data_IF_556515370354
#
_entry.id   IF_556515370354
#
_cell.length_a   1.000
_cell.length_b   1.000
_cell.length_c   1.000
_cell.angle_alpha   90.00
_cell.angle_beta   90.00
_cell.angle_gamma   90.00
#
_symmetry.space_group_name_H-M   'P 1'
#
loop_
_entity.id
_entity.type
_entity.pdbx_description
1 polymer ?
#
# COMPACT_ATOMS: atom_id res chain seq x y z
N UNK A 1 -38.73 5.83 26.15
CA UNK A 1 -38.33 4.45 26.78
C UNK A 1 -37.82 3.93 25.23
N UNK A 2 -36.21 4.28 25.88
CA UNK A 2 -35.10 3.19 24.69
C UNK A 2 -35.79 2.21 23.95
N UNK A 3 -35.34 2.80 22.56
CA UNK A 3 -33.73 2.57 21.72
C UNK A 3 -33.32 1.00 21.99
N UNK A 4 -33.12 0.19 20.93
CA UNK A 4 -32.25 -0.80 20.02
C UNK A 4 -32.45 -1.28 18.86
N UNK A 5 -32.39 -0.26 17.38
CA UNK A 5 -31.25 -0.49 16.85
C UNK A 5 -30.98 -1.41 16.77
N UNK A 6 -31.29 -2.67 15.72
CA UNK A 6 -30.82 -3.90 15.81
C UNK A 6 -29.80 -3.91 14.57
N UNK A 7 -28.19 -3.17 15.40
CA UNK A 7 -27.23 -3.45 14.28
C UNK A 7 -26.52 -4.58 14.13
N UNK A 8 -27.04 -5.02 13.00
CA UNK A 8 -26.25 -6.30 12.15
C UNK A 8 -24.70 -6.29 12.08
N UNK A 9 -24.68 -7.01 12.86
CA UNK A 9 -22.86 -7.41 13.09
C UNK A 9 -22.68 -7.75 11.98
N UNK A 10 -22.49 -7.15 11.32
CA UNK A 10 -21.05 -7.27 9.73
C UNK A 10 -20.22 -8.57 10.74
N UNK A 11 -19.87 -9.61 11.04
CA UNK A 11 -18.63 -10.19 11.35
C UNK A 11 -18.35 -10.07 9.85
N UNK A 12 -17.74 -9.13 9.86
CA UNK A 12 -16.37 -9.06 8.76
C UNK A 12 -15.38 -10.32 9.61
N UNK A 13 -15.10 -11.56 8.57
CA UNK A 13 -14.18 -12.61 8.45
C UNK A 13 -12.98 -11.84 8.12
N UNK A 14 -12.57 -11.77 9.56
CA UNK A 14 -10.68 -11.35 9.60
C UNK A 14 -10.20 -12.54 9.15
N UNK A 15 -9.97 -13.18 8.17
CA UNK A 15 -8.70 -13.34 7.69
C UNK A 15 -8.81 -13.96 6.44
N UNK A 16 -8.18 -12.82 5.73
CA UNK A 16 -7.63 -12.76 4.25
C UNK A 16 -7.60 -11.52 4.11
N UNK A 17 -7.58 -10.85 5.15
CA UNK A 17 -6.96 -8.95 4.34
C UNK A 17 -5.70 -8.77 4.49
N UNK A 18 -5.22 -9.09 5.58
CA UNK A 18 -3.75 -9.02 6.66
C UNK A 18 -2.23 -10.21 5.73
N UNK A 19 -2.53 -11.22 5.12
CA UNK A 19 -1.37 -12.15 4.74
C UNK A 19 -1.49 -11.76 3.78
N UNK A 20 -2.48 -10.68 2.83
CA UNK A 20 -2.42 -10.75 1.63
C UNK A 20 -1.43 -9.35 1.11
N UNK A 21 -2.02 -8.34 2.12
CA UNK A 21 -0.81 -6.74 2.29
C UNK A 21 0.17 -7.10 2.77
N UNK A 22 1.12 -8.18 4.04
CA UNK A 22 2.13 -8.34 4.53
C UNK A 22 2.60 -8.79 2.63
N UNK A 23 2.44 -10.39 1.95
CA UNK A 23 2.95 -10.50 0.91
C UNK A 23 3.28 -9.44 -0.08
N UNK A 24 2.00 -8.58 -0.12
CA UNK A 24 2.44 -7.54 -1.00
C UNK A 24 3.88 -6.27 -0.30
N UNK A 25 3.82 -5.75 0.83
CA UNK A 25 4.58 -5.45 1.27
C UNK A 25 5.81 -5.81 1.24
N UNK A 26 6.12 -7.06 1.48
CA UNK A 26 7.31 -7.73 1.51
C UNK A 26 7.91 -7.99 -0.12
N UNK A 27 6.40 -7.62 -0.91
CA UNK A 27 7.08 -7.91 -2.44
C UNK A 27 7.54 -6.89 -2.75
N UNK A 28 7.11 -5.27 -2.14
CA UNK A 28 7.48 -4.17 -2.65
C UNK A 28 8.78 -3.43 -1.94
N UNK A 29 8.93 -4.01 -1.10
CA UNK A 29 10.37 -4.06 -0.27
C UNK A 29 11.80 -3.86 -1.21
N UNK A 30 11.91 -5.07 -2.39
CA UNK A 30 12.51 -5.09 -3.37
C UNK A 30 12.92 -3.61 -4.29
N UNK A 31 13.93 -3.32 -4.48
CA UNK A 31 13.87 -2.51 -5.64
C UNK A 31 13.17 -3.05 -7.05
N UNK A 32 14.22 -4.26 -7.44
CA UNK A 32 13.98 -4.65 -8.61
C UNK A 32 12.63 -4.64 -8.98
N UNK A 33 11.80 -5.72 -8.02
CA UNK A 33 10.62 -5.78 -7.82
C UNK A 33 9.63 -5.00 -8.20
N UNK A 34 9.89 -3.41 -7.27
CA UNK A 34 9.24 -2.15 -7.55
C UNK A 34 9.43 -1.90 -9.51
N UNK A 35 10.57 -1.47 -9.78
CA UNK A 35 11.36 -1.32 -11.17
C UNK A 35 10.05 -2.67 -12.10
N UNK A 36 10.02 -3.41 -11.83
CA UNK A 36 9.42 -4.56 -12.57
C UNK A 36 7.73 -4.37 -12.64
N UNK A 37 7.28 -3.88 -11.94
CA UNK A 37 5.97 -3.06 -11.36
C UNK A 37 5.86 -1.72 -12.18
N UNK A 38 7.16 -0.87 -11.98
CA UNK A 38 6.82 0.71 -13.17
C UNK A 38 6.96 0.35 -14.32
N UNK A 39 7.90 -0.57 -15.15
CA UNK A 39 7.63 -1.38 -16.62
C UNK A 39 6.61 -1.82 -16.94
N UNK A 40 6.18 -2.84 -16.30
CA UNK A 40 4.82 -3.49 -16.24
C UNK A 40 3.26 -2.14 -16.40
N UNK A 41 3.66 -0.98 -15.50
CA UNK A 41 2.51 -0.14 -15.78
C UNK A 41 2.64 0.85 -17.22
N UNK A 42 4.05 0.69 -17.63
CA UNK A 42 3.87 1.13 -19.18
C UNK A 42 3.15 0.25 -20.52
N UNK A 43 4.16 -0.79 -20.49
CA UNK A 43 3.69 -1.96 -21.01
C UNK A 43 4.08 -3.39 -20.73
N UNK A 44 3.03 -4.41 -21.40
CA UNK A 44 3.33 -5.74 -20.48
C UNK A 44 4.67 -6.35 -21.19
N UNK A 45 5.59 -7.17 -20.87
CA UNK A 45 6.64 -6.78 -21.13
C UNK A 45 7.24 -8.92 -20.79
N UNK A 46 8.02 -9.61 -21.58
CA UNK A 46 8.40 -10.91 -21.32
C UNK A 46 9.32 -11.29 -20.27
N UNK A 47 9.25 -12.00 -19.88
CA UNK A 47 10.24 -12.70 -18.56
C UNK A 47 12.17 -12.17 -19.00
N UNK A 48 11.92 -12.72 -20.50
CA UNK A 48 13.16 -12.23 -20.85
C UNK A 48 13.82 -10.65 -21.36
N UNK A 49 12.97 -10.33 -21.51
CA UNK A 49 13.17 -8.59 -21.66
C UNK A 49 13.13 -8.15 -20.28
N UNK A 50 12.46 -8.44 -19.40
CA UNK A 50 12.57 -7.87 -18.15
C UNK A 50 14.32 -8.23 -17.69
N UNK A 51 15.03 -9.29 -17.61
CA UNK A 51 15.91 -9.87 -17.16
C UNK A 51 16.53 -9.20 -17.92
N UNK A 52 16.63 -8.91 -19.12
CA UNK A 52 17.50 -7.86 -20.28
C UNK A 52 17.91 -6.89 -19.45
N UNK A 53 16.73 -6.45 -19.22
CA UNK A 53 16.39 -4.76 -18.69
C UNK A 53 17.20 -4.44 -17.16
N UNK A 54 16.79 -5.44 -16.38
CA UNK A 54 17.35 -5.58 -15.03
C UNK A 54 18.73 -5.81 -15.05
N UNK A 55 19.51 -6.38 -15.83
CA UNK A 55 20.63 -6.84 -16.06
C UNK A 55 20.88 -7.80 -15.48
N UNK A 56 19.78 -8.88 -15.10
CA UNK A 56 19.70 -9.87 -13.93
C UNK A 56 19.55 -11.47 -14.79
N UNK A 57 20.09 -12.75 -14.30
CA UNK A 57 19.80 -13.73 -14.57
C UNK A 57 18.09 -14.15 -15.03
N UNK A 58 17.73 -15.00 -16.14
CA UNK A 58 16.44 -15.34 -16.36
C UNK A 58 15.88 -16.13 -15.16
N UNK A 59 16.70 -16.76 -14.70
CA UNK A 59 16.43 -17.61 -13.00
C UNK A 59 15.88 -16.72 -12.21
N UNK A 60 16.83 -15.32 -12.00
CA UNK A 60 16.80 -14.44 -10.97
C UNK A 60 15.48 -13.82 -11.66
N UNK A 61 15.34 -12.96 -12.60
CA UNK A 61 13.56 -12.64 -12.77
C UNK A 61 12.80 -13.40 -12.74
N UNK A 62 12.90 -14.48 -13.14
CA UNK A 62 11.43 -15.44 -12.70
C UNK A 62 11.46 -15.77 -11.15
N UNK A 63 12.45 -15.72 -10.08
CA UNK A 63 12.08 -15.53 -8.93
C UNK A 63 11.63 -14.00 -8.29
N UNK A 64 11.32 -12.70 -8.62
CA UNK A 64 11.21 -11.79 -8.68
C UNK A 64 9.84 -11.72 -9.38
N UNK A 65 9.26 -12.22 -10.07
CA UNK A 65 8.24 -12.18 -10.63
C UNK A 65 7.03 -13.36 -10.25
N UNK A 66 8.02 -14.26 -9.59
CA UNK A 66 7.15 -15.62 -8.72
C UNK A 66 6.54 -15.04 -7.62
N UNK A 67 7.79 -14.00 -6.83
CA UNK A 67 7.44 -12.95 -5.85
C UNK A 67 6.34 -12.58 -5.95
N UNK A 68 5.47 -11.35 -7.18
CA UNK A 68 5.08 -10.23 -7.42
C UNK A 68 3.74 -11.31 -7.48
N UNK A 69 3.56 -12.48 -8.31
CA UNK A 69 2.79 -13.21 -8.30
C UNK A 69 2.21 -13.86 -7.37
N UNK A 70 2.43 -14.44 -6.83
CA UNK A 70 2.18 -14.64 -5.24
C UNK A 70 1.64 -13.76 -3.99
N UNK A 71 1.97 -12.58 -4.32
CA UNK A 71 1.47 -11.02 -4.06
C UNK A 71 -0.08 -10.78 -5.00
N UNK A 72 -0.12 -11.21 -5.85
CA UNK A 72 -1.48 -10.62 -6.94
C UNK A 72 -0.89 -9.66 -7.54
N UNK A 73 0.30 -9.02 -7.41
CA UNK A 73 0.68 -7.42 -8.26
C UNK A 73 0.87 -7.70 -9.50
N UNK A 74 1.42 -9.04 -10.26
CA UNK A 74 1.73 -9.07 -11.29
C UNK A 74 0.98 -10.68 -11.61
N UNK A 75 0.79 -10.73 -13.06
CA UNK A 75 -0.05 -11.77 -13.39
C UNK A 75 1.08 -12.41 -14.73
N UNK A 76 1.41 -13.87 -14.72
CA UNK A 76 2.06 -13.87 -16.19
C UNK A 76 1.02 -15.40 -16.95
N UNK A 77 1.22 -15.10 -18.05
CA UNK A 77 0.23 -16.18 -19.17
C UNK A 77 1.25 -16.26 -20.37
N UNK A 78 1.49 -17.78 -20.38
CA UNK A 78 2.44 -18.47 -21.24
C UNK A 78 1.75 -18.19 -22.55
N UNK A 79 2.58 -17.41 -24.08
CA UNK A 79 1.99 -17.22 -25.29
C UNK A 79 3.23 -18.13 -26.22
N UNK A 80 2.45 -19.20 -26.63
CA UNK A 80 3.99 -19.99 -27.42
C UNK A 80 4.71 -20.62 -26.71
N UNK A 81 6.34 -19.85 -27.01
CA UNK A 81 6.89 -20.26 -26.09
C UNK A 81 7.89 -19.10 -25.34
N UNK A 82 6.83 -17.77 -25.28
CA UNK A 82 7.36 -16.89 -24.13
C UNK A 82 6.29 -16.75 -23.36
N UNK A 83 6.94 -16.16 -21.78
CA UNK A 83 5.90 -16.27 -20.99
C UNK A 83 6.08 -14.33 -20.95
N UNK A 84 4.82 -14.37 -20.92
CA UNK A 84 4.44 -12.56 -20.92
C UNK A 84 4.31 -12.20 -19.94
N UNK A 85 4.71 -11.30 -19.24
CA UNK A 85 3.99 -10.64 -17.28
C UNK A 85 3.21 -9.57 -17.94
N UNK A 86 1.88 -9.72 -17.49
CA UNK A 86 1.00 -7.78 -17.24
C UNK A 86 1.21 -7.47 -15.46
N UNK A 87 0.63 -6.36 -15.29
CA UNK A 87 0.07 -5.94 -13.71
C UNK A 87 -1.19 -6.80 -13.66
N UNK A 88 -1.53 -7.03 -12.20
CA UNK A 88 -2.38 -7.84 -11.68
C UNK A 88 -3.89 -6.62 -11.74
N UNK A 89 -4.62 -7.15 -12.03
CA UNK A 89 -5.82 -6.47 -12.01
C UNK A 89 -6.11 -5.67 -11.09
N UNK A 90 -5.96 -6.10 -9.84
CA UNK A 90 -6.14 -5.09 -8.79
C UNK A 90 -5.12 -3.79 -8.87
N UNK A 91 -3.76 -4.26 -8.74
CA UNK A 91 -3.24 -2.77 -8.79
C UNK A 91 -2.15 -3.18 -7.78
N UNK A 92 -2.34 -1.50 -7.64
CA UNK A 92 -2.11 -1.79 -6.06
C UNK A 92 -2.80 -0.99 -4.89
N UNK A 93 -4.68 -0.68 -5.85
CA UNK A 93 -5.10 -0.66 -4.74
C UNK A 93 -5.43 -0.53 -3.21
N UNK A 94 -5.11 -1.74 -2.96
CA UNK A 94 -5.30 -2.59 -1.50
C UNK A 94 -4.01 -1.41 -0.49
N UNK A 95 -3.21 -1.69 -1.46
CA UNK A 95 -1.57 -1.17 -0.38
C UNK A 95 -1.97 0.53 -0.27
N UNK A 96 -2.40 1.21 -1.58
CA UNK A 96 -3.00 2.44 -1.46
C UNK A 96 -4.07 2.89 -0.53
N UNK A 97 -5.29 1.76 -0.53
CA UNK A 97 -6.27 2.61 0.43
C UNK A 97 -5.79 2.38 2.01
N UNK A 98 -4.96 1.00 2.29
CA UNK A 98 -4.07 0.81 3.39
C UNK A 98 -3.36 2.55 4.13
N UNK A 99 -2.67 3.21 2.78
CA UNK A 99 -1.66 3.69 3.10
C UNK A 99 -2.52 5.10 3.48
N UNK A 100 -3.74 5.33 2.83
CA UNK A 100 -4.39 6.68 2.88
C UNK A 100 -5.44 6.54 3.75
N UNK A 101 -5.81 5.17 4.69
CA UNK A 101 -6.55 4.93 5.88
C UNK A 101 -5.15 5.72 7.22
N UNK A 102 -4.29 4.91 7.36
CA UNK A 102 -3.02 5.44 7.73
C UNK A 102 -2.63 7.31 7.89
N UNK A 103 -2.32 7.70 6.88
CA UNK A 103 -2.28 9.00 6.63
C UNK A 103 -3.39 9.96 7.55
N UNK A 104 -4.61 9.48 7.22
CA UNK A 104 -5.84 10.17 7.74
C UNK A 104 -6.12 9.79 9.26
N UNK A 105 -5.26 8.95 9.70
CA UNK A 105 -5.54 8.77 11.41
C UNK A 105 -3.90 9.24 11.92
N UNK A 106 -3.05 9.64 11.33
CA UNK A 106 -2.04 10.87 12.15
C UNK A 106 -2.61 12.45 11.43
N UNK A 107 -3.06 12.70 9.91
CA UNK A 107 -3.38 14.32 9.99
C UNK A 107 -4.42 14.40 11.19
N UNK A 108 -5.20 13.46 11.71
CA UNK A 108 -6.56 13.66 12.71
C UNK A 108 -5.57 13.55 14.13
N UNK A 109 -4.51 12.86 14.56
CA UNK A 109 -4.24 13.21 15.86
C UNK A 109 -3.31 14.54 15.73
N UNK A 110 -2.52 14.51 14.09
CA UNK A 110 -1.77 15.71 14.32
C UNK A 110 -2.43 17.48 14.96
N UNK A 111 -3.71 17.16 14.20
CA UNK A 111 -4.53 18.45 14.28
C UNK A 111 -5.03 18.77 15.34
N UNK A 112 -5.17 17.85 16.70
CA UNK A 112 -5.81 17.74 17.87
C UNK A 112 -4.27 18.39 18.64
N UNK A 113 -2.90 17.79 18.14
CA UNK A 113 -2.18 18.17 18.80
C UNK A 113 -1.83 19.84 18.61
N UNK A 114 -2.54 20.27 17.61
CA UNK A 114 -2.24 21.77 17.14
C UNK A 114 -2.94 22.82 17.57
N UNK A 115 -4.63 21.99 18.01
CA UNK A 115 -5.38 22.67 18.79
C UNK A 115 -4.46 22.82 20.27
N UNK A 116 -3.89 22.23 21.03
CA UNK A 116 -3.56 21.97 22.36
C UNK A 116 -2.77 22.91 22.21
N UNK A 117 -1.89 23.53 21.64
CA UNK A 117 -0.23 23.92 21.28
C UNK A 117 -0.84 25.51 21.02
N UNK A 118 -1.93 25.67 20.54
CA UNK A 118 -2.28 27.08 20.18
C UNK A 118 -3.22 27.45 21.32
N UNK A 119 -4.00 26.81 21.78
CA UNK A 119 -4.68 27.23 23.17
C UNK A 119 -3.92 27.32 24.62
N UNK A 120 -2.66 26.63 24.46
CA UNK A 120 -1.58 27.12 25.26
C UNK A 120 -1.28 28.28 24.59
N UNK A 121 -0.55 28.24 24.08
CA UNK A 121 0.06 30.02 23.14
C UNK A 121 -1.37 31.52 23.39
N UNK A 122 -2.46 30.98 23.67
CA UNK A 122 -3.52 31.70 23.59
C UNK A 122 -3.59 32.01 25.36
N UNK A 123 -3.69 31.01 26.11
CA UNK A 123 -3.07 31.38 27.98
C UNK A 123 -1.85 31.80 28.08
N UNK A 124 -0.67 31.68 27.68
CA UNK A 124 0.36 32.44 28.12
C UNK A 124 0.64 33.94 27.45
N UNK A 125 -0.17 34.09 25.87
CA UNK A 125 -0.53 35.84 25.97
C UNK A 125 -1.36 36.31 26.66
N UNK A 126 -2.79 35.50 27.33
CA UNK A 126 -3.04 35.91 28.13
C UNK A 126 -2.69 36.70 29.76
N UNK A 127 -1.88 35.92 30.34
CA UNK A 127 -1.53 35.81 31.39
C UNK A 127 -0.44 36.81 31.43
N UNK A 128 0.10 37.01 30.24
CA UNK A 128 1.47 38.03 30.10
C UNK A 128 0.81 39.55 30.01
N UNK A 129 -0.68 39.49 29.52
CA UNK A 129 -1.11 40.72 29.20
C UNK A 129 -1.81 41.21 30.80
N UNK A 130 -2.05 40.29 31.76
CA UNK A 130 -2.59 40.43 32.77
C UNK A 130 -1.73 41.05 33.75
N UNK A 131 -0.35 40.69 33.65
CA UNK A 131 0.84 41.36 34.62
C UNK A 131 1.37 42.63 34.19
N UNK A 132 0.72 43.19 33.20
CA UNK A 132 1.27 44.90 32.93
C UNK A 132 -0.27 45.83 33.59
#
# INVERSE_FOLDING_TARGET
MHVADRRYILNQMVQCSGAALDASFAALSDATRRGVLEQLGRADASITDLAARFHITLTGMKKHVGVLERAGLVTTEKVGRVRTCKLGRRGLDNEAAWIARHRRLWAARFHELDKLVEELKHKEKADVRNKR
#
